data_IF_968970573119
#
_entry.id   IF_968970573119
#
_cell.length_a   1.000
_cell.length_b   1.000
_cell.length_c   1.000
_cell.angle_alpha   90.00
_cell.angle_beta   90.00
_cell.angle_gamma   90.00
#
_symmetry.space_group_name_H-M   'P 1'
#
loop_
_entity.id
_entity.type
_entity.pdbx_description
1 polymer ?
#
# COMPACT_ATOMS: atom_id res chain seq x y z
N UNK A 1 56.51 -12.71 12.01
CA UNK A 1 56.41 -11.33 13.38
C UNK A 1 55.37 -11.00 13.31
N UNK A 2 54.68 -10.95 14.58
CA UNK A 2 53.17 -11.37 15.17
C UNK A 2 52.89 -9.81 15.78
N UNK A 3 51.59 -10.24 16.00
CA UNK A 3 50.71 -9.51 16.47
C UNK A 3 50.28 -7.87 16.53
N UNK A 4 49.51 -7.56 15.91
CA UNK A 4 48.67 -6.26 16.05
C UNK A 4 47.48 -6.43 15.55
N UNK A 5 46.47 -7.55 15.08
CA UNK A 5 45.01 -7.22 14.88
C UNK A 5 44.38 -8.71 15.94
N UNK A 6 43.81 -7.74 16.73
CA UNK A 6 42.48 -8.02 17.70
C UNK A 6 42.63 -7.27 18.58
N UNK A 7 41.75 -6.39 18.89
CA UNK A 7 41.20 -5.58 19.20
C UNK A 7 40.28 -4.55 18.82
N UNK A 8 39.16 -4.63 18.02
CA UNK A 8 38.25 -3.52 17.77
C UNK A 8 37.34 -4.17 17.54
N UNK A 9 36.62 -5.02 18.50
CA UNK A 9 35.18 -5.50 18.82
C UNK A 9 34.35 -4.90 19.82
N UNK A 10 33.60 -3.65 20.04
CA UNK A 10 33.03 -3.57 21.16
C UNK A 10 33.18 -2.04 21.53
N UNK A 11 32.61 -1.09 20.85
CA UNK A 11 31.97 -0.24 21.24
C UNK A 11 30.84 0.24 21.40
N UNK A 12 30.09 -0.64 22.10
CA UNK A 12 28.63 -0.50 22.72
C UNK A 12 28.81 1.06 23.18
N UNK A 13 27.69 1.89 22.61
CA UNK A 13 27.33 3.16 22.89
C UNK A 13 26.32 2.97 23.99
N UNK A 14 26.62 3.10 25.19
CA UNK A 14 25.75 3.09 26.22
C UNK A 14 24.76 4.72 26.17
N UNK A 15 23.41 4.77 25.44
CA UNK A 15 22.85 5.79 25.55
C UNK A 15 22.26 6.16 26.61
N UNK A 16 22.96 7.19 27.67
CA UNK A 16 22.63 7.76 28.99
C UNK A 16 21.01 8.29 28.89
N UNK A 17 19.85 7.57 28.97
CA UNK A 17 18.66 8.61 28.99
C UNK A 17 18.58 9.80 30.09
N UNK A 18 18.89 10.87 29.51
CA UNK A 18 18.24 11.94 30.36
C UNK A 18 16.52 12.24 30.33
N UNK A 19 16.12 11.63 31.39
CA UNK A 19 14.70 12.15 31.54
C UNK A 19 14.55 13.18 32.17
N UNK A 20 14.07 14.65 31.19
CA UNK A 20 14.06 16.02 31.48
C UNK A 20 12.51 16.09 32.22
N UNK A 21 12.03 16.09 33.46
CA UNK A 21 10.99 16.48 34.20
C UNK A 21 10.50 17.94 33.68
N UNK A 22 9.45 18.60 33.04
CA UNK A 22 9.17 20.00 32.94
C UNK A 22 8.04 19.73 33.42
N UNK A 23 7.94 20.54 34.90
CA UNK A 23 6.88 21.30 35.83
C UNK A 23 6.31 21.89 34.72
N UNK A 24 4.95 21.92 34.94
CA UNK A 24 3.83 22.78 34.56
C UNK A 24 3.39 24.19 35.60
N UNK A 25 3.51 25.41 35.11
CA UNK A 25 3.21 26.65 35.97
C UNK A 25 2.44 26.78 34.65
N UNK A 26 0.94 26.98 35.16
CA UNK A 26 -0.16 27.64 34.46
C UNK A 26 -0.59 28.98 34.57
N UNK A 27 -0.76 29.70 33.52
CA UNK A 27 -2.26 30.57 33.39
C UNK A 27 -2.37 31.03 31.83
N UNK A 28 -3.81 30.99 32.20
CA UNK A 28 -4.52 31.24 31.09
C UNK A 28 -4.38 31.93 29.39
N UNK A 29 -4.44 31.69 28.56
CA UNK A 29 -5.09 32.45 27.60
C UNK A 29 -5.30 31.25 26.44
N UNK A 30 -6.26 31.46 25.52
CA UNK A 30 -7.04 29.90 24.73
C UNK A 30 -6.36 29.73 23.71
N UNK A 31 -4.76 29.32 23.64
CA UNK A 31 -4.53 29.11 22.65
C UNK A 31 -3.95 27.46 23.11
N UNK A 32 -3.86 26.69 22.42
CA UNK A 32 -3.53 24.97 22.32
C UNK A 32 -2.46 24.89 22.88
N UNK A 33 -1.68 24.04 24.10
CA UNK A 33 -0.34 24.27 24.20
C UNK A 33 0.70 23.57 22.84
N UNK A 34 1.43 24.56 22.74
CA UNK A 34 2.29 24.38 21.49
C UNK A 34 3.18 23.16 21.80
N UNK A 35 3.03 22.13 21.43
CA UNK A 35 3.77 20.55 21.81
C UNK A 35 5.37 20.54 21.07
N UNK A 36 6.17 20.58 21.73
CA UNK A 36 7.54 20.68 20.81
C UNK A 36 7.76 19.07 20.35
N UNK A 37 8.02 18.18 19.82
CA UNK A 37 8.77 17.14 19.57
C UNK A 37 10.09 16.96 19.28
N UNK A 38 10.68 16.10 20.27
CA UNK A 38 12.16 16.43 20.02
C UNK A 38 12.79 15.04 18.98
N UNK A 39 13.60 14.84 18.18
CA UNK A 39 13.70 13.62 17.50
C UNK A 39 15.64 13.97 17.29
N UNK A 40 15.96 12.71 17.01
CA UNK A 40 17.49 12.67 17.12
C UNK A 40 17.50 11.56 15.50
N UNK A 41 18.95 11.67 15.09
CA UNK A 41 19.58 10.69 14.10
C UNK A 41 20.52 10.09 13.85
N UNK A 42 20.72 8.89 13.43
CA UNK A 42 21.93 8.46 13.39
C UNK A 42 21.94 7.32 12.64
N UNK A 43 23.10 6.46 12.32
CA UNK A 43 23.46 4.89 11.76
C UNK A 43 23.22 4.17 12.82
N UNK A 44 22.73 3.19 12.47
CA UNK A 44 22.13 2.00 13.10
C UNK A 44 22.63 0.95 13.05
N UNK A 45 23.68 0.62 11.77
CA UNK A 45 24.16 -0.13 11.20
C UNK A 45 25.56 0.47 10.19
N UNK A 46 26.61 0.30 9.77
CA UNK A 46 27.93 0.66 8.98
C UNK A 46 28.57 -0.68 8.76
N UNK A 47 29.25 -0.58 7.66
CA UNK A 47 30.35 -1.21 6.97
C UNK A 47 31.14 -0.07 6.80
N UNK A 48 32.13 -0.68 7.17
CA UNK A 48 33.61 0.31 7.36
C UNK A 48 34.58 -0.11 6.69
N UNK A 49 34.67 -1.05 5.41
CA UNK A 49 35.83 -1.87 5.01
C UNK A 49 36.15 -1.36 3.92
N UNK A 50 35.76 -0.08 3.51
CA UNK A 50 36.37 0.39 2.09
C UNK A 50 36.78 2.14 2.54
N UNK A 51 37.64 2.40 1.37
CA UNK A 51 37.93 4.08 1.32
C UNK A 51 36.98 5.10 1.41
N UNK A 52 35.95 4.74 0.84
CA UNK A 52 34.99 5.77 0.59
C UNK A 52 33.70 5.84 1.67
N UNK A 53 34.39 5.12 2.45
CA UNK A 53 32.88 5.08 4.07
C UNK A 53 32.43 6.57 4.28
N UNK A 54 33.68 7.47 4.73
CA UNK A 54 33.21 8.74 5.60
C UNK A 54 32.70 9.50 4.56
N UNK A 55 32.61 9.38 2.71
CA UNK A 55 32.18 10.31 2.19
C UNK A 55 30.91 9.87 1.78
N UNK A 56 30.76 8.44 1.86
CA UNK A 56 29.27 7.89 1.74
C UNK A 56 28.09 8.45 2.53
N UNK A 57 28.86 8.54 4.32
CA UNK A 57 28.47 8.50 5.18
C UNK A 57 27.59 9.73 5.27
N UNK A 58 28.65 10.97 4.72
CA UNK A 58 28.47 12.45 5.25
C UNK A 58 27.71 12.62 3.15
N UNK A 59 27.59 11.81 2.92
CA UNK A 59 26.31 12.05 1.80
C UNK A 59 24.90 12.14 2.42
N UNK A 60 24.90 10.33 3.10
CA UNK A 60 23.62 10.64 3.31
C UNK A 60 23.58 11.50 4.37
N UNK A 61 24.01 11.56 5.85
CA UNK A 61 23.66 12.28 6.56
C UNK A 61 22.93 13.68 5.75
N UNK A 62 24.09 14.48 4.94
CA UNK A 62 23.47 15.65 4.61
C UNK A 62 22.60 15.80 4.01
N UNK A 63 21.76 14.48 2.75
CA UNK A 63 20.70 14.97 2.48
C UNK A 63 19.47 14.55 3.43
N UNK A 64 19.38 13.94 4.64
CA UNK A 64 18.81 13.98 5.25
C UNK A 64 18.81 15.10 6.17
N UNK A 65 20.14 15.50 6.54
CA UNK A 65 19.95 17.06 7.17
C UNK A 65 19.05 18.14 6.68
N UNK A 66 19.27 18.16 5.27
CA UNK A 66 18.76 19.30 4.38
C UNK A 66 17.36 19.32 3.68
N UNK A 67 17.00 17.83 4.21
CA UNK A 67 15.68 17.25 3.53
C UNK A 67 14.77 17.76 4.87
N UNK A 68 15.10 17.68 6.28
CA UNK A 68 14.39 17.59 7.42
C UNK A 68 14.89 19.35 8.16
N UNK A 69 15.53 20.25 7.06
CA UNK A 69 15.99 21.49 7.40
C UNK A 69 16.87 22.09 8.66
N UNK A 70 17.63 21.18 9.14
CA UNK A 70 18.44 21.06 10.59
C UNK A 70 20.05 20.84 10.64
N UNK A 71 20.43 21.54 11.05
CA UNK A 71 22.15 21.57 11.17
C UNK A 71 22.46 20.34 12.27
N UNK A 72 21.89 19.89 13.01
CA UNK A 72 22.81 19.18 13.77
C UNK A 72 21.44 18.58 14.49
N UNK A 73 21.41 17.23 15.49
CA UNK A 73 20.84 16.45 16.50
C UNK A 73 21.20 16.89 17.93
N UNK A 74 20.25 17.24 18.84
CA UNK A 74 18.45 16.97 18.38
C UNK A 74 18.11 17.79 17.49
N UNK A 75 16.81 17.89 17.22
CA UNK A 75 16.31 18.79 16.46
C UNK A 75 14.60 18.88 17.24
N UNK A 76 13.97 19.56 16.96
CA UNK A 76 12.85 19.68 17.29
C UNK A 76 11.50 20.14 16.30
N UNK A 77 10.21 19.56 15.99
CA UNK A 77 9.61 19.81 15.55
C UNK A 77 8.08 20.72 16.10
N UNK A 78 7.20 21.53 16.42
CA UNK A 78 6.06 21.86 16.92
C UNK A 78 4.91 21.45 16.05
N UNK A 79 4.19 20.97 16.98
CA UNK A 79 2.44 20.50 16.38
C UNK A 79 2.18 19.21 17.40
N UNK A 80 1.19 18.82 16.97
CA UNK A 80 0.59 17.07 17.26
C UNK A 80 2.07 16.25 17.24
N UNK A 81 2.41 14.93 18.09
CA UNK A 81 3.18 14.54 17.68
C UNK A 81 3.29 13.41 16.40
N UNK A 82 2.07 13.21 16.19
CA UNK A 82 1.38 12.36 14.81
C UNK A 82 1.70 12.91 13.70
N UNK A 83 1.77 13.93 13.84
CA UNK A 83 1.72 15.30 12.50
C UNK A 83 3.59 15.11 12.79
N UNK A 84 3.65 15.93 13.29
CA UNK A 84 5.43 15.71 13.20
C UNK A 84 6.26 14.83 12.99
N UNK A 85 5.51 13.84 13.41
CA UNK A 85 6.31 11.95 13.03
C UNK A 85 5.91 12.11 11.48
N UNK A 86 4.97 12.36 10.47
CA UNK A 86 4.76 12.40 9.52
C UNK A 86 5.56 13.15 8.54
N UNK A 87 5.44 14.69 9.14
CA UNK A 87 6.60 15.73 8.81
C UNK A 87 8.02 15.33 8.29
N UNK A 88 8.58 14.60 9.84
CA UNK A 88 9.97 14.08 9.38
C UNK A 88 10.08 13.04 8.60
N UNK A 89 9.10 11.79 8.97
CA UNK A 89 9.19 10.77 7.53
C UNK A 89 8.87 11.05 6.22
N UNK A 90 7.83 12.10 6.10
CA UNK A 90 8.16 12.22 4.39
C UNK A 90 9.22 13.40 3.81
N UNK A 91 10.26 14.21 4.89
CA UNK A 91 11.02 14.55 4.44
C UNK A 91 12.24 13.41 4.71
N UNK A 92 12.00 12.46 5.63
CA UNK A 92 13.42 11.20 5.37
C UNK A 92 13.03 10.80 4.18
N UNK A 93 11.48 10.75 3.34
CA UNK A 93 11.62 9.46 2.30
C UNK A 93 12.14 10.57 1.27
N UNK A 94 11.94 11.75 1.36
CA UNK A 94 12.22 12.88 -0.14
C UNK A 94 13.97 12.57 0.11
N UNK A 95 14.56 12.82 1.18
CA UNK A 95 16.00 12.38 1.41
C UNK A 95 16.80 11.15 0.42
N UNK A 96 15.77 9.89 1.25
CA UNK A 96 16.02 8.61 0.37
C UNK A 96 15.83 8.71 -1.34
N UNK A 97 14.48 8.82 -1.66
CA UNK A 97 14.34 9.04 -2.82
C UNK A 97 15.63 9.73 -3.47
N UNK A 98 16.02 10.62 -3.29
CA UNK A 98 17.41 11.61 -3.88
C UNK A 98 18.66 10.66 -3.99
N UNK A 99 18.45 9.75 -3.17
CA UNK A 99 19.88 9.10 -2.98
C UNK A 99 19.80 7.50 -3.86
N UNK A 100 18.40 7.46 -3.88
CA UNK A 100 17.87 6.29 -4.38
C UNK A 100 18.74 5.53 -6.52
N UNK A 101 19.67 4.86 -6.24
CA UNK A 101 20.08 4.00 -7.32
C UNK A 101 21.59 4.70 -6.86
N UNK A 102 22.36 5.59 -6.04
CA UNK A 102 23.54 5.34 -6.42
C UNK A 102 24.50 4.33 -6.13
N UNK A 103 25.97 4.17 -6.64
CA UNK A 103 26.79 3.14 -6.26
C UNK A 103 27.44 3.22 -4.95
N UNK A 104 26.46 2.31 -3.78
CA UNK A 104 26.94 2.00 -3.13
C UNK A 104 28.16 1.05 -2.91
N UNK A 105 29.40 1.65 -1.51
CA UNK A 105 30.45 0.22 -1.81
C UNK A 105 30.24 0.02 -0.25
N UNK A 106 29.57 0.42 0.78
CA UNK A 106 29.38 0.03 1.86
C UNK A 106 27.31 -0.04 2.18
N UNK A 107 27.30 -0.91 2.94
CA UNK A 107 26.20 -1.36 3.93
C UNK A 107 26.00 -0.14 4.95
N UNK A 108 24.62 0.84 4.83
CA UNK A 108 24.42 1.70 6.20
C UNK A 108 23.10 1.54 6.31
N UNK A 109 22.53 1.78 7.72
CA UNK A 109 21.20 1.71 7.99
C UNK A 109 21.61 2.89 8.62
N UNK A 110 20.11 4.01 8.37
CA UNK A 110 19.99 5.25 8.84
C UNK A 110 18.93 5.83 9.60
N UNK A 111 18.54 6.18 10.69
CA UNK A 111 17.43 6.11 11.63
C UNK A 111 17.33 7.08 11.81
N UNK A 112 15.70 7.78 12.06
CA UNK A 112 15.57 9.15 12.60
C UNK A 112 14.54 8.39 13.72
N UNK A 113 14.69 8.90 15.33
CA UNK A 113 13.91 8.57 16.41
C UNK A 113 13.25 9.41 16.69
N UNK A 114 11.86 9.60 17.51
CA UNK A 114 11.23 10.55 18.24
C UNK A 114 11.72 10.16 19.41
N UNK A 115 12.48 11.14 20.19
CA UNK A 115 13.20 11.27 21.63
C UNK A 115 11.71 10.82 22.75
N UNK A 116 10.91 11.62 22.43
CA UNK A 116 9.76 11.57 23.89
C UNK A 116 9.29 10.37 23.87
N UNK A 117 8.80 9.43 22.56
CA UNK A 117 8.62 8.11 22.35
C UNK A 117 9.11 7.07 22.37
N UNK A 118 10.59 7.41 22.10
CA UNK A 118 11.38 6.60 21.71
C UNK A 118 11.07 5.88 20.30
N UNK A 119 10.34 5.98 19.76
CA UNK A 119 10.08 5.44 18.25
C UNK A 119 10.86 5.96 16.93
N UNK A 120 11.14 4.67 16.43
CA UNK A 120 11.96 4.49 15.05
C UNK A 120 10.95 5.25 14.04
N UNK A 121 11.21 6.75 13.49
CA UNK A 121 10.17 7.53 12.23
C UNK A 121 10.15 6.67 11.35
N UNK A 122 11.63 6.61 10.76
CA UNK A 122 12.07 6.26 9.66
C UNK A 122 13.77 5.34 9.80
N UNK A 123 13.34 4.01 9.01
CA UNK A 123 14.70 3.42 8.44
C UNK A 123 14.92 3.46 6.99
N UNK A 124 16.00 4.10 6.94
CA UNK A 124 16.53 3.95 5.11
C UNK A 124 18.09 3.21 5.31
N UNK A 125 17.77 2.14 4.71
CA UNK A 125 18.74 1.14 4.02
C UNK A 125 19.38 1.60 2.60
N UNK A 126 21.33 1.57 2.49
CA UNK A 126 21.63 1.62 1.54
C UNK A 126 22.64 0.95 1.57
N UNK A 127 22.78 -0.22 0.55
CA UNK A 127 24.05 -0.78 -0.18
C UNK A 127 23.39 -1.70 -1.59
N UNK A 128 24.99 -2.01 -2.23
CA UNK A 128 24.84 -2.44 -3.52
C UNK A 128 24.10 -3.29 -3.65
N UNK A 129 23.08 -4.18 -2.68
CA UNK A 129 21.92 -4.90 -3.71
C UNK A 129 20.91 -5.09 -2.67
N UNK A 130 20.69 -3.63 -1.79
CA UNK A 130 19.80 -3.51 -1.36
C UNK A 130 19.59 -2.02 -1.04
N UNK A 131 18.53 -1.23 -1.60
CA UNK A 131 18.35 0.01 -0.99
C UNK A 131 16.57 0.18 -0.62
N UNK A 132 16.38 0.51 0.58
CA UNK A 132 14.80 -0.41 1.31
C UNK A 132 14.95 1.12 2.18
N UNK A 133 13.44 1.97 2.01
CA UNK A 133 13.18 2.81 3.15
C UNK A 133 12.03 1.93 4.13
N UNK A 134 12.20 2.13 4.89
CA UNK A 134 11.02 1.73 6.27
C UNK A 134 10.47 3.04 6.68
N UNK A 135 9.27 3.15 7.11
CA UNK A 135 8.82 3.78 8.03
C UNK A 135 9.36 3.06 9.49
N UNK A 136 9.93 3.74 10.53
CA UNK A 136 9.37 3.65 11.69
C UNK A 136 7.89 3.34 11.63
N UNK A 137 7.79 2.54 12.85
CA UNK A 137 6.27 2.50 12.76
C UNK A 137 5.69 3.83 13.33
N UNK A 138 5.63 4.23 12.53
CA UNK A 138 4.50 5.51 12.56
C UNK A 138 3.22 4.44 12.81
N UNK A 139 2.31 5.16 14.04
CA UNK A 139 0.93 4.43 14.57
C UNK A 139 0.70 4.45 13.45
N UNK A 140 -0.06 3.43 13.01
CA UNK A 140 -0.68 2.76 11.79
C UNK A 140 -1.75 3.93 11.55
N UNK A 141 -1.89 4.31 10.48
CA UNK A 141 -2.80 5.47 9.66
C UNK A 141 -4.69 4.93 10.49
N UNK A 142 -4.35 3.79 10.15
CA UNK A 142 -6.01 2.95 10.66
C UNK A 142 -5.69 2.77 12.39
N UNK A 143 -6.44 2.77 13.15
CA UNK A 143 -6.62 1.95 14.27
C UNK A 143 -7.33 0.73 14.87
N UNK A 144 -7.53 -0.18 13.29
CA UNK A 144 -8.62 -0.89 13.39
C UNK A 144 -7.83 -1.95 13.43
N UNK A 145 -7.91 -3.53 14.88
CA UNK A 145 -7.27 -4.33 14.19
C UNK A 145 -7.69 -5.22 12.80
N UNK A 146 -6.55 -5.85 12.13
CA UNK A 146 -6.70 -6.68 10.87
C UNK A 146 -7.71 -7.76 11.00
N UNK A 147 -7.57 -8.77 11.79
CA UNK A 147 -8.72 -9.99 12.26
C UNK A 147 -10.31 -9.06 12.99
N UNK A 148 -10.49 -7.57 12.90
CA UNK A 148 -11.62 -7.19 13.23
C UNK A 148 -12.19 -6.29 11.97
N UNK A 149 -11.36 -6.14 11.15
CA UNK A 149 -11.46 -5.89 9.76
C UNK A 149 -12.85 -5.94 9.48
N UNK A 150 -13.90 -5.14 8.87
CA UNK A 150 -15.63 -5.57 8.24
C UNK A 150 -15.70 -4.83 7.15
N UNK A 151 -16.63 -5.15 6.37
CA UNK A 151 -17.37 -4.39 4.86
C UNK A 151 -17.66 -3.42 5.12
N UNK A 152 -17.03 -2.37 4.03
CA UNK A 152 -16.80 -0.93 5.03
C UNK A 152 -15.93 -0.11 5.73
N UNK A 153 -14.87 -0.94 6.24
CA UNK A 153 -13.65 -0.29 6.82
C UNK A 153 -12.97 0.20 5.93
N UNK A 154 -12.60 1.38 6.15
CA UNK A 154 -11.11 2.14 5.40
C UNK A 154 -9.74 1.41 5.50
N UNK A 155 -9.29 1.24 4.50
CA UNK A 155 -8.15 0.56 4.04
C UNK A 155 -7.06 1.68 3.65
N UNK A 156 -5.65 1.98 4.20
CA UNK A 156 -4.78 2.93 4.35
C UNK A 156 -3.49 1.94 3.38
N UNK A 157 -2.74 2.86 2.63
CA UNK A 157 -1.51 2.74 2.12
C UNK A 157 -0.49 2.07 2.57
N UNK A 158 -0.72 2.43 4.40
CA UNK A 158 0.33 1.50 5.17
C UNK A 158 -0.34 0.39 5.41
N UNK A 159 -1.02 -0.78 4.68
CA UNK A 159 -2.20 -1.82 5.46
C UNK A 159 -2.72 -1.74 6.27
N UNK A 160 -2.92 -0.36 7.41
CA UNK A 160 -3.46 -0.31 8.50
C UNK A 160 -5.53 -0.30 7.83
N UNK A 161 -6.06 -0.49 9.26
CA UNK A 161 -7.64 -0.20 8.82
C UNK A 161 -8.19 0.95 9.95
N UNK A 162 -9.52 1.33 9.72
CA UNK A 162 -9.88 2.23 10.15
C UNK A 162 -11.57 1.47 10.33
N UNK A 163 -12.43 1.93 11.26
CA UNK A 163 -13.74 1.58 11.14
C UNK A 163 -14.44 2.60 10.25
N UNK A 164 -15.24 1.85 9.39
CA UNK A 164 -16.18 2.90 8.90
C UNK A 164 -17.17 3.77 8.97
N UNK A 165 -16.91 4.31 10.89
CA UNK A 165 -17.97 5.05 11.07
C UNK A 165 -16.99 6.06 11.58
N UNK A 166 -15.30 5.80 11.60
CA UNK A 166 -14.53 6.98 11.98
C UNK A 166 -14.52 8.43 10.99
N UNK A 167 -14.93 9.13 11.78
CA UNK A 167 -14.71 10.64 10.95
C UNK A 167 -12.85 11.18 10.67
N UNK A 168 -13.01 10.38 9.15
CA UNK A 168 -11.23 10.48 8.43
C UNK A 168 -10.79 12.11 8.53
N UNK A 169 -9.83 12.40 9.42
CA UNK A 169 -8.78 13.65 8.90
C UNK A 169 -8.54 13.91 7.28
N UNK A 170 -8.17 15.12 7.05
CA UNK A 170 -8.10 15.26 5.94
C UNK A 170 -6.58 14.66 5.34
N UNK A 171 -5.45 14.59 6.11
CA UNK A 171 -4.01 13.43 6.03
C UNK A 171 -4.28 11.96 6.09
N UNK A 172 -5.74 11.49 6.52
CA UNK A 172 -6.23 9.96 6.81
C UNK A 172 -7.27 9.47 5.29
N UNK A 173 -7.80 10.65 4.91
CA UNK A 173 -8.12 11.00 3.42
C UNK A 173 -7.31 10.44 2.10
N UNK A 174 -6.33 11.24 2.77
CA UNK A 174 -5.26 11.15 1.68
C UNK A 174 -4.10 9.75 1.57
N UNK A 175 -4.37 9.00 2.66
CA UNK A 175 -3.50 7.77 2.53
C UNK A 175 -4.46 7.05 2.64
N UNK A 176 -6.12 6.77 2.29
CA UNK A 176 -6.56 5.66 2.31
C UNK A 176 -6.96 5.54 0.72
N UNK A 177 -6.38 4.78 0.49
CA UNK A 177 -6.89 3.38 -0.95
C UNK A 177 -7.87 2.78 -1.32
N UNK A 178 -8.58 2.17 -0.32
CA UNK A 178 -9.84 1.85 -0.97
C UNK A 178 -10.53 0.80 0.82
N UNK A 179 -11.38 0.40 0.47
CA UNK A 179 -12.78 -0.09 1.63
C UNK A 179 -12.38 -1.29 1.65
N UNK A 180 -12.76 -2.12 2.62
CA UNK A 180 -12.96 -3.49 2.54
C UNK A 180 -14.27 -4.28 2.35
N UNK A 181 -14.09 -4.72 0.94
CA UNK A 181 -15.00 -5.23 0.79
C UNK A 181 -15.88 -6.45 0.78
N UNK A 182 -15.10 -7.62 1.73
CA UNK A 182 -14.93 -8.92 2.40
C UNK A 182 -14.09 -8.93 3.07
N UNK A 183 -14.47 -9.46 4.94
CA UNK A 183 -13.42 -10.30 5.79
C UNK A 183 -13.58 -11.57 5.27
N UNK A 184 -12.20 -12.46 5.37
CA UNK A 184 -11.72 -13.11 5.54
C UNK A 184 -12.27 -13.78 3.95
N UNK A 185 -11.46 -15.10 3.66
CA UNK A 185 -11.39 -15.82 2.99
C UNK A 185 -12.55 -16.97 2.53
N UNK A 186 -13.33 -16.92 2.03
CA UNK A 186 -14.77 -18.06 1.53
C UNK A 186 -14.09 -18.71 0.76
N UNK A 187 -13.79 -19.95 1.33
CA UNK A 187 -13.38 -21.55 0.71
C UNK A 187 -14.21 -22.04 0.49
N UNK A 188 -15.82 -21.80 0.21
CA UNK A 188 -16.77 -22.74 0.34
C UNK A 188 -17.78 -22.14 0.00
N UNK A 189 -19.12 -23.10 -0.97
CA UNK A 189 -19.90 -22.55 -1.57
C UNK A 189 -20.05 -21.44 -2.56
N UNK A 190 -20.84 -20.88 -2.80
CA UNK A 190 -20.92 -19.64 -3.72
C UNK A 190 -19.81 -18.65 -3.93
N UNK A 191 -18.88 -18.28 -2.96
CA UNK A 191 -18.19 -17.48 -2.83
C UNK A 191 -16.97 -18.04 -2.70
N UNK A 192 -16.63 -19.45 -3.02
CA UNK A 192 -15.45 -19.89 -3.16
C UNK A 192 -13.99 -19.27 -3.89
N UNK A 193 -13.07 -19.08 -3.13
CA UNK A 193 -12.07 -19.01 -3.39
C UNK A 193 -10.93 -19.70 -3.48
N UNK A 194 -10.32 -20.10 -5.13
CA UNK A 194 -9.66 -21.68 -5.35
C UNK A 194 -8.50 -20.92 -5.79
N UNK A 195 -8.04 -19.75 -5.39
CA UNK A 195 -6.79 -19.17 -6.19
C UNK A 195 -5.58 -19.51 -4.96
N UNK A 196 -4.50 -19.19 -5.48
CA UNK A 196 -3.14 -19.42 -5.32
C UNK A 196 -2.78 -17.84 -5.23
N UNK A 197 -2.55 -16.97 -3.72
CA UNK A 197 -1.70 -16.16 -4.22
C UNK A 197 -0.58 -15.70 -3.49
N UNK A 198 0.00 -14.59 -4.51
CA UNK A 198 1.34 -14.25 -4.25
C UNK A 198 1.04 -13.07 -3.36
N UNK A 199 2.06 -12.46 -3.17
CA UNK A 199 2.34 -10.86 -3.13
C UNK A 199 2.60 -10.11 -3.87
N UNK A 200 2.03 -8.87 -4.16
CA UNK A 200 2.47 -7.67 -5.15
C UNK A 200 3.92 -7.90 -6.00
N UNK A 201 4.82 -8.75 -5.54
CA UNK A 201 6.12 -8.76 -5.54
C UNK A 201 6.06 -10.53 -6.94
N UNK A 202 4.90 -10.64 -6.63
CA UNK A 202 4.87 -11.70 -7.94
C UNK A 202 5.79 -13.29 -7.55
N UNK A 203 6.28 -13.22 -6.42
CA UNK A 203 7.68 -14.32 -5.78
C UNK A 203 7.32 -15.23 -4.87
N UNK A 204 6.71 -14.57 -3.81
CA UNK A 204 6.45 -14.88 -2.24
C UNK A 204 4.83 -15.32 -2.10
N UNK A 205 4.36 -16.72 -1.71
CA UNK A 205 2.66 -16.85 -1.36
C UNK A 205 2.47 -15.96 -0.26
N UNK A 206 1.23 -15.60 -0.25
CA UNK A 206 0.64 -15.49 0.59
C UNK A 206 0.00 -16.64 1.21
N UNK A 207 0.43 -16.43 2.55
CA UNK A 207 0.21 -17.87 3.75
C UNK A 207 -0.93 -17.64 4.14
N UNK A 208 -1.89 -16.52 4.41
CA UNK A 208 -3.44 -16.60 4.99
C UNK A 208 -3.68 -14.96 3.79
N UNK A 209 -4.96 -15.38 3.24
CA UNK A 209 -5.92 -14.37 3.09
C UNK A 209 -7.19 -14.07 4.04
N UNK A 210 -7.04 -12.25 4.50
CA UNK A 210 -7.52 -11.84 5.43
C UNK A 210 -8.96 -11.26 5.04
N UNK A 211 -9.33 -11.13 3.88
CA UNK A 211 -9.91 -10.55 2.97
C UNK A 211 -9.79 -9.43 1.60
N UNK A 212 -10.89 -8.80 1.55
CA UNK A 212 -10.45 -8.42 -0.01
C UNK A 212 -10.73 -6.68 0.26
N UNK A 213 -10.17 -5.79 -0.59
CA UNK A 213 -10.06 -4.39 -0.46
C UNK A 213 -10.61 -3.80 -1.92
N UNK A 214 -11.91 -3.21 -2.00
CA UNK A 214 -12.40 -2.27 -2.92
C UNK A 214 -11.72 -1.16 -3.55
N UNK A 215 -10.98 -0.60 -4.70
CA UNK A 215 -10.78 0.91 -4.62
C UNK A 215 -11.43 1.68 -4.48
N UNK A 216 -10.85 3.13 -4.26
CA UNK A 216 -11.66 4.01 -3.97
C UNK A 216 -12.07 4.98 -4.82
N UNK A 217 -11.07 4.42 -6.25
CA UNK A 217 -11.48 4.89 -7.37
C UNK A 217 -11.68 4.72 -8.44
N UNK A 218 -12.16 4.51 -9.39
CA UNK A 218 -12.03 3.63 -11.00
C UNK A 218 -10.33 3.97 -11.33
N UNK A 219 -10.22 2.58 -11.40
CA UNK A 219 -8.94 2.62 -12.19
C UNK A 219 -8.78 3.08 -14.10
N UNK A 220 -10.14 2.94 -14.57
CA UNK A 220 -10.87 2.96 -15.84
C UNK A 220 -12.19 3.66 -16.11
N UNK A 221 -12.68 4.95 -16.00
CA UNK A 221 -13.97 5.24 -16.50
C UNK A 221 -15.09 4.71 -17.21
N UNK A 222 -14.09 3.87 -18.37
CA UNK A 222 -14.83 2.96 -19.47
C UNK A 222 -14.04 2.51 -20.59
N UNK A 223 -13.51 1.43 -20.75
CA UNK A 223 -12.62 0.86 -21.49
C UNK A 223 -13.11 -0.80 -21.80
N UNK A 224 -13.03 -1.03 -23.12
CA UNK A 224 -13.32 -2.63 -23.32
C UNK A 224 -12.87 -3.70 -22.26
N UNK A 225 -13.27 -4.89 -21.95
CA UNK A 225 -12.60 -5.51 -21.46
C UNK A 225 -11.72 -6.36 -22.33
N UNK A 226 -11.28 -6.71 -23.37
CA UNK A 226 -10.81 -7.53 -24.18
C UNK A 226 -10.71 -7.95 -24.97
N UNK A 227 -10.08 -8.76 -26.00
CA UNK A 227 -9.90 -9.28 -27.49
C UNK A 227 -11.11 -9.83 -27.60
N UNK A 228 -12.17 -9.07 -28.50
CA UNK A 228 -13.12 -9.87 -28.98
C UNK A 228 -12.80 -11.30 -29.75
N UNK A 229 -13.58 -12.59 -29.35
CA UNK A 229 -13.33 -13.39 -30.54
C UNK A 229 -12.35 -14.19 -29.59
N UNK A 230 -11.67 -13.69 -28.67
CA UNK A 230 -10.57 -14.45 -28.12
C UNK A 230 -11.13 -15.34 -26.64
N UNK A 231 -11.63 -16.15 -26.41
CA UNK A 231 -11.42 -16.94 -24.83
C UNK A 231 -9.71 -17.36 -24.71
N UNK A 232 -10.14 -16.62 -23.24
CA UNK A 232 -9.04 -16.62 -22.28
C UNK A 232 -8.83 -17.91 -21.35
N UNK A 233 -9.51 -18.35 -21.13
CA UNK A 233 -10.17 -19.60 -19.91
C UNK A 233 -10.14 -19.09 -18.71
N UNK A 234 -10.46 -18.06 -17.84
CA UNK A 234 -10.77 -17.17 -17.18
C UNK A 234 -11.99 -18.19 -15.83
N UNK A 235 -12.12 -17.60 -14.95
CA UNK A 235 -13.47 -18.33 -14.21
C UNK A 235 -14.63 -17.85 -15.10
N UNK A 236 -15.56 -18.75 -15.15
CA UNK A 236 -17.03 -18.33 -15.56
C UNK A 236 -18.12 -18.35 -14.87
N UNK A 237 -18.08 -18.19 -13.29
CA UNK A 237 -18.96 -19.08 -12.61
C UNK A 237 -19.38 -17.20 -11.84
N UNK A 238 -20.50 -16.77 -12.08
CA UNK A 238 -20.93 -15.85 -11.01
C UNK A 238 -21.35 -16.17 -9.66
N UNK A 239 -21.01 -17.39 -9.23
CA UNK A 239 -21.66 -17.84 -8.15
C UNK A 239 -20.35 -18.24 -6.91
N UNK A 240 -19.61 -18.80 -7.85
CA UNK A 240 -18.51 -19.64 -6.99
C UNK A 240 -16.93 -19.30 -6.92
N UNK A 241 -17.01 -17.94 -7.44
CA UNK A 241 -15.32 -17.25 -7.68
C UNK A 241 -15.45 -15.71 -7.00
N UNK A 242 -14.27 -15.54 -5.64
CA UNK A 242 -13.42 -14.26 -5.58
C UNK A 242 -12.52 -14.88 -6.11
N UNK A 243 -12.28 -14.98 -7.08
CA UNK A 243 -11.06 -15.35 -7.97
C UNK A 243 -10.49 -14.50 -9.04
N UNK A 244 -10.79 -13.18 -8.49
CA UNK A 244 -10.52 -12.32 -9.37
C UNK A 244 -8.98 -12.08 -9.48
N UNK A 245 -7.92 -12.15 -8.12
CA UNK A 245 -6.39 -12.62 -8.48
C UNK A 245 -6.03 -13.74 -9.67
N UNK A 246 -6.81 -14.70 -9.34
CA UNK A 246 -6.40 -16.13 -10.57
C UNK A 246 -6.62 -15.26 -12.02
N UNK A 247 -8.03 -14.95 -12.18
CA UNK A 247 -8.57 -14.66 -13.40
C UNK A 247 -7.87 -13.40 -13.94
N UNK A 248 -7.39 -12.59 -13.36
CA UNK A 248 -6.48 -11.42 -13.80
C UNK A 248 -5.08 -12.04 -14.42
N UNK A 249 -4.32 -13.17 -13.43
CA UNK A 249 -3.31 -13.44 -13.52
C UNK A 249 -3.43 -14.16 -14.97
N UNK A 250 -4.54 -15.06 -15.20
CA UNK A 250 -4.53 -15.63 -16.27
C UNK A 250 -4.95 -15.20 -17.49
N UNK A 251 -5.20 -13.80 -17.45
CA UNK A 251 -5.50 -12.74 -18.58
C UNK A 251 -3.76 -12.65 -19.04
N UNK A 252 -3.23 -12.22 -17.93
CA UNK A 252 -1.85 -11.34 -18.04
C UNK A 252 -1.01 -12.67 -18.81
N UNK A 253 -0.89 -14.14 -18.09
CA UNK A 253 -0.06 -14.49 -18.56
C UNK A 253 -0.38 -15.00 -20.36
N UNK A 254 -1.89 -15.29 -20.16
CA UNK A 254 -2.46 -15.93 -22.20
C UNK A 254 -1.96 -14.64 -22.83
N UNK A 255 -2.21 -13.23 -22.59
CA UNK A 255 -1.52 -12.42 -23.29
C UNK A 255 -0.34 -12.33 -23.75
N UNK A 256 0.93 -12.91 -22.45
CA UNK A 256 2.24 -12.84 -22.66
C UNK A 256 2.38 -13.65 -23.83
N UNK A 257 1.83 -14.98 -23.27
CA UNK A 257 2.14 -16.06 -24.51
C UNK A 257 1.69 -16.13 -25.67
N UNK A 258 0.51 -14.80 -26.03
CA UNK A 258 0.21 -14.61 -27.39
C UNK A 258 1.44 -13.55 -27.84
N UNK A 259 1.98 -13.00 -26.95
CA UNK A 259 3.23 -11.37 -27.21
C UNK A 259 2.33 -10.14 -27.57
N UNK A 260 0.94 -10.08 -27.16
CA UNK A 260 0.24 -9.17 -27.65
C UNK A 260 0.76 -7.84 -26.19
N UNK A 261 0.42 -6.41 -26.61
CA UNK A 261 0.19 -5.64 -25.39
C UNK A 261 -0.64 -5.57 -24.61
N UNK A 262 -0.60 -5.85 -23.70
CA UNK A 262 -1.75 -6.16 -22.46
C UNK A 262 -3.12 -4.79 -22.39
N UNK A 263 -2.65 -4.15 -22.62
CA UNK A 263 -2.82 -2.01 -22.74
C UNK A 263 -3.97 -2.37 -24.11
N UNK A 264 -3.34 -2.76 -24.81
CA UNK A 264 -4.76 -2.88 -26.29
C UNK A 264 -5.61 -3.98 -26.36
N UNK A 265 -4.83 -5.37 -26.15
CA UNK A 265 -5.70 -6.62 -25.69
C UNK A 265 -6.69 -6.83 -24.90
N UNK A 266 -6.26 -6.38 -23.38
CA UNK A 266 -7.29 -6.93 -22.59
C UNK A 266 -7.00 -5.37 -21.65
N UNK A 267 -7.56 -3.98 -22.04
CA UNK A 267 -7.14 -3.12 -21.05
C UNK A 267 -8.49 -3.10 -20.02
N UNK A 268 -9.05 -3.60 -19.87
CA UNK A 268 -9.94 -3.72 -18.03
C UNK A 268 -8.72 -4.27 -16.83
N UNK A 269 -8.21 -5.65 -17.72
CA UNK A 269 -7.12 -6.15 -16.73
C UNK A 269 -5.77 -5.19 -16.50
N UNK A 270 -5.53 -4.71 -17.70
CA UNK A 270 -4.26 -3.57 -17.29
C UNK A 270 -4.71 -2.41 -16.68
N UNK A 271 -5.50 -1.69 -16.77
CA UNK A 271 -5.82 -0.61 -16.28
C UNK A 271 -6.40 -1.05 -14.40
N UNK A 272 -6.75 -2.21 -14.15
CA UNK A 272 -7.09 -2.73 -12.83
C UNK A 272 -5.73 -3.19 -11.76
N UNK A 273 -4.43 -4.09 -12.90
CA UNK A 273 -3.59 -4.53 -12.19
C UNK A 273 -2.33 -3.48 -12.07
N UNK A 274 -2.23 -2.85 -13.60
CA UNK A 274 -1.10 -2.34 -13.75
C UNK A 274 -1.09 -0.56 -13.54
N UNK A 275 -2.08 -0.11 -14.22
CA UNK A 275 -2.75 1.18 -14.26
C UNK A 275 -2.83 1.55 -12.95
N UNK A 276 -3.97 1.16 -12.02
CA UNK A 276 -4.31 1.53 -10.97
C UNK A 276 -2.93 1.73 -9.74
N UNK A 277 -2.08 0.54 -10.03
CA UNK A 277 -0.93 0.19 -8.84
C UNK A 277 -0.18 0.78 -9.11
N UNK A 278 0.12 1.68 -10.49
CA UNK A 278 0.98 2.70 -10.60
C UNK A 278 0.46 4.43 -10.16
N UNK A 279 -0.84 4.43 -9.85
CA UNK A 279 -1.17 5.88 -9.25
C UNK A 279 -1.58 5.26 -7.89
N UNK A 280 -1.98 4.30 -7.44
CA UNK A 280 -2.36 4.09 -5.86
C UNK A 280 -1.38 2.64 -5.81
N UNK A 281 -0.56 2.36 -4.89
CA UNK A 281 -0.13 1.30 -5.02
C UNK A 281 -0.24 0.80 -3.31
N UNK A 282 -0.74 -0.75 -3.93
CA UNK A 282 -0.73 -1.11 -3.03
C UNK A 282 0.09 -1.44 -1.90
N UNK A 283 -0.17 -1.86 -0.58
CA UNK A 283 0.97 -2.20 0.36
C UNK A 283 1.94 -3.34 -0.30
N UNK A 284 2.81 -3.76 0.42
CA UNK A 284 3.89 -4.89 -0.13
C UNK A 284 3.56 -6.13 0.20
N UNK A 285 2.46 -6.24 1.75
CA UNK A 285 1.93 -7.70 1.99
C UNK A 285 0.82 -7.39 1.78
N UNK A 286 0.31 -7.47 0.46
CA UNK A 286 -0.97 -7.15 -0.77
C UNK A 286 -0.86 -8.14 -2.12
N UNK A 287 -1.56 -8.80 -2.35
CA UNK A 287 -1.62 -9.86 -3.39
C UNK A 287 -1.51 -8.28 -4.91
N UNK A 288 -1.48 -7.16 -4.09
CA UNK A 288 -1.35 -5.71 -5.30
C UNK A 288 -3.21 -5.83 -6.15
N UNK A 289 -2.90 -4.79 -6.40
CA UNK A 289 -4.35 -4.86 -7.29
C UNK A 289 -4.76 -5.53 -8.30
N UNK A 290 -6.18 -6.18 -9.21
CA UNK A 290 -6.94 -7.12 -9.85
C UNK A 290 -7.82 -6.40 -9.97
N UNK A 291 -8.46 -7.05 -11.24
CA UNK A 291 -9.59 -7.00 -11.95
C UNK A 291 -10.70 -7.77 -11.11
N UNK A 292 -11.75 -7.43 -10.44
CA UNK A 292 -12.52 -8.19 -9.47
C UNK A 292 -13.50 -9.35 -10.14
N UNK A 293 -13.38 -10.76 -9.64
CA UNK A 293 -14.58 -11.27 -10.22
C UNK A 293 -15.97 -11.57 -10.69
N UNK A 294 -16.73 -12.25 -11.26
CA UNK A 294 -17.94 -11.92 -11.05
C UNK A 294 -18.92 -12.29 -9.28
N UNK A 295 -18.30 -12.99 -8.58
CA UNK A 295 -18.42 -13.03 -7.42
C UNK A 295 -18.12 -11.99 -6.66
N UNK A 296 -16.82 -11.46 -7.03
CA UNK A 296 -16.74 -9.97 -5.93
C UNK A 296 -17.28 -9.35 -6.66
N UNK A 297 -17.81 -9.14 -7.61
CA UNK A 297 -18.70 -7.69 -8.13
C UNK A 297 -20.33 -7.85 -7.48
N UNK A 298 -20.54 -9.19 -7.59
CA UNK A 298 -21.79 -9.59 -6.78
C UNK A 298 -21.90 -9.29 -5.33
N UNK A 299 -21.03 -9.99 -4.69
CA UNK A 299 -20.61 -9.30 -2.94
C UNK A 299 -20.88 -7.83 -3.08
N UNK A 300 -20.15 -7.06 -4.07
CA UNK A 300 -19.68 -5.63 -4.13
C UNK A 300 -21.29 -4.86 -4.09
N UNK A 301 -21.68 -5.63 -5.19
CA UNK A 301 -23.47 -4.93 -5.49
C UNK A 301 -24.39 -5.42 -4.13
N UNK A 302 -24.43 -6.72 -3.35
CA UNK A 302 -25.18 -6.51 -2.59
C UNK A 302 -25.09 -5.58 -0.78
N UNK A 303 -23.67 -5.27 -0.77
CA UNK A 303 -23.15 -4.57 0.00
C UNK A 303 -23.02 -3.03 -0.33
N UNK A 304 -23.54 -2.70 -1.38
CA UNK A 304 -23.21 -1.12 -2.61
C UNK A 304 -23.05 0.38 -1.44
N UNK A 305 -24.35 -0.02 -0.48
CA UNK A 305 -24.33 1.34 0.12
C UNK A 305 -24.06 1.70 1.08
N UNK A 306 -23.31 0.62 1.59
CA UNK A 306 -21.86 0.53 3.00
C UNK A 306 -20.87 0.66 2.67
N UNK A 307 -20.56 0.08 1.08
CA UNK A 307 -19.01 0.77 0.39
C UNK A 307 -19.15 1.96 0.05
N UNK A 308 -20.00 2.26 -1.11
CA UNK A 308 -20.27 3.64 -1.15
C UNK A 308 -20.34 5.04 -0.24
N UNK A 309 -21.33 4.53 0.98
CA UNK A 309 -20.63 5.52 1.97
C UNK A 309 -19.51 5.99 2.63
N UNK A 310 -18.57 4.58 2.80
CA UNK A 310 -17.20 4.74 3.13
C UNK A 310 -16.06 4.93 1.91
N UNK A 311 -16.17 4.68 0.97
CA UNK A 311 -16.08 5.47 -0.55
C UNK A 311 -16.66 7.24 -0.87
N UNK A 312 -17.41 7.73 -0.19
CA UNK A 312 -17.46 8.83 -0.19
C UNK A 312 -16.99 9.52 1.29
N UNK A 313 -17.31 9.17 2.21
CA UNK A 313 -16.70 9.33 3.44
C UNK A 313 -14.92 9.83 3.43
N UNK A 314 -13.91 8.92 2.82
CA UNK A 314 -13.07 8.65 2.46
C UNK A 314 -12.45 9.53 1.12
N UNK A 315 -13.11 10.43 0.15
CA UNK A 315 -13.23 11.48 -0.94
C UNK A 315 -12.71 10.12 -1.76
N UNK A 316 -13.30 9.32 -2.06
CA UNK A 316 -13.38 8.30 -3.36
C UNK A 316 -14.64 8.79 -4.24
N UNK A 317 -14.34 7.63 -5.16
CA UNK A 317 -15.38 8.51 -6.41
C UNK A 317 -16.23 7.71 -6.44
N UNK A 318 -17.49 7.79 -6.87
CA UNK A 318 -18.93 7.07 -6.62
C UNK A 318 -19.42 6.12 -7.98
N UNK A 319 -20.50 5.86 -8.44
CA UNK A 319 -20.63 4.59 -8.55
C UNK A 319 -20.68 4.69 -10.43
N UNK A 320 -20.23 4.44 -11.60
CA UNK A 320 -20.45 4.18 -12.69
C UNK A 320 -21.19 3.23 -13.05
N UNK A 321 -22.47 3.24 -14.29
CA UNK A 321 -23.46 2.42 -14.42
C UNK A 321 -23.65 0.94 -14.66
N UNK A 322 -21.94 0.71 -15.55
CA UNK A 322 -21.47 -0.46 -15.71
C UNK A 322 -20.16 -0.61 -15.46
N UNK A 323 -19.71 -1.85 -15.16
CA UNK A 323 -18.29 -2.18 -14.03
C UNK A 323 -17.89 -3.91 -15.15
N UNK A 324 -16.39 -3.77 -15.57
CA UNK A 324 -16.39 -5.07 -15.72
C UNK A 324 -16.32 -6.28 -14.07
N UNK A 325 -16.46 -7.40 -15.03
CA UNK A 325 -15.48 -8.00 -14.10
C UNK A 325 -14.14 -9.56 -15.14
N UNK A 326 -13.54 -9.66 -14.34
CA UNK A 326 -12.40 -10.20 -14.46
C UNK A 326 -12.86 -12.04 -15.39
N UNK A 327 -14.42 -12.02 -15.08
CA UNK A 327 -14.67 -13.30 -15.37
C UNK A 327 -15.56 -13.39 -17.14
N UNK A 328 -15.03 -14.52 -17.67
CA UNK A 328 -15.73 -14.58 -18.99
C UNK A 328 -17.01 -15.00 -18.54
N UNK A 329 -18.39 -14.91 -19.72
CA UNK A 329 -19.22 -15.28 -19.89
C UNK A 329 -19.52 -17.03 -20.12
N UNK A 330 -20.26 -17.73 -18.93
CA UNK A 330 -20.31 -19.06 -19.41
C UNK A 330 -21.00 -19.50 -20.75
N UNK A 331 -21.83 -18.69 -21.35
CA UNK A 331 -22.81 -19.32 -22.32
C UNK A 331 -21.45 -18.97 -23.86
N UNK A 332 -20.93 -17.81 -23.69
CA UNK A 332 -20.29 -17.46 -24.86
C UNK A 332 -19.02 -16.43 -24.50
N UNK A 333 -17.99 -17.47 -23.86
CA UNK A 333 -16.77 -16.64 -23.41
C UNK A 333 -15.65 -16.27 -23.83
N UNK A 334 -15.64 -16.29 -25.65
CA UNK A 334 -14.85 -15.97 -26.43
C UNK A 334 -15.15 -14.22 -27.01
N UNK A 335 -16.67 -14.36 -27.04
CA UNK A 335 -17.18 -12.86 -27.28
C UNK A 335 -17.58 -12.02 -26.05
N UNK A 336 -18.03 -12.91 -25.04
CA UNK A 336 -18.88 -11.73 -24.01
C UNK A 336 -18.11 -12.20 -22.40
N UNK A 337 -18.56 -11.07 -21.36
CA UNK A 337 -17.82 -10.92 -20.05
C UNK A 337 -19.32 -10.36 -19.02
N UNK A 338 -18.50 -11.10 -17.92
CA UNK A 338 -19.45 -10.44 -16.66
C UNK A 338 -19.91 -9.45 -16.84
N UNK A 339 -20.49 -8.59 -16.35
CA UNK A 339 -20.36 -7.04 -15.87
C UNK A 339 -20.99 -6.95 -14.48
N UNK A 340 -21.00 -5.71 -13.68
CA UNK A 340 -22.14 -5.14 -12.58
C UNK A 340 -22.30 -4.24 -13.65
N UNK A 341 -24.15 -4.28 -13.64
CA UNK A 341 -25.10 -3.24 -13.79
C UNK A 341 -25.41 -2.36 -12.52
N UNK A 342 -24.95 -1.60 -12.15
CA UNK A 342 -25.29 -0.77 -10.87
C UNK A 342 -26.62 -0.02 -10.58
N UNK A 343 -26.87 0.34 -11.67
CA UNK A 343 -28.41 1.02 -12.49
C UNK A 343 -29.17 0.45 -12.20
N UNK A 344 -29.20 -1.06 -12.72
CA UNK A 344 -30.41 -2.25 -12.05
C UNK A 344 -30.00 -3.26 -11.24
N UNK A 345 -28.93 -2.87 -10.48
CA UNK A 345 -28.54 -3.39 -9.23
C UNK A 345 -28.58 -5.24 -9.42
N UNK A 346 -27.73 -5.69 -10.80
CA UNK A 346 -28.02 -7.28 -11.15
C UNK A 346 -26.57 -7.44 -11.66
N UNK A 347 -26.16 -8.60 -11.91
CA UNK A 347 -24.95 -8.94 -12.80
C UNK A 347 -25.58 -9.15 -13.85
N UNK A 348 -24.72 -8.83 -14.74
CA UNK A 348 -25.50 -8.85 -16.34
C UNK A 348 -24.14 -9.32 -17.12
N UNK A 349 -24.55 -9.37 -18.61
CA UNK A 349 -22.94 -9.68 -19.76
C UNK A 349 -23.13 -9.18 -20.20
N UNK A 350 -22.03 -8.89 -21.51
CA UNK A 350 -21.57 -8.16 -22.27
C UNK A 350 -20.84 -8.01 -23.36
N UNK A 351 -20.80 -7.90 -24.64
CA UNK A 351 -19.87 -8.37 -25.40
C UNK A 351 -18.15 -7.83 -25.17
N UNK A 352 -17.35 -8.10 -25.51
CA UNK A 352 -15.60 -7.79 -24.53
C UNK A 352 -15.21 -6.41 -24.93
N UNK A 353 -15.99 -6.27 -26.63
CA UNK A 353 -15.58 -4.79 -27.41
C UNK A 353 -16.53 -3.75 -26.61
N UNK A 354 -17.22 -3.96 -25.85
CA UNK A 354 -18.10 -2.80 -24.94
C UNK A 354 -17.20 -2.31 -24.54
N UNK A 355 -17.39 -1.11 -23.80
CA UNK A 355 -17.05 0.14 -22.60
C UNK A 355 -18.01 0.02 -21.44
N UNK A 356 -16.69 0.03 -20.15
CA UNK A 356 -17.50 -0.08 -19.18
C UNK A 356 -16.33 0.04 -18.45
N UNK A 357 -16.61 0.46 -17.02
CA UNK A 357 -15.63 0.89 -16.18
C UNK A 357 -14.68 0.17 -15.17
N UNK A 358 -14.05 0.05 -14.75
CA UNK A 358 -12.81 -0.55 -14.34
C UNK A 358 -12.58 0.14 -12.64
N UNK A 359 -13.07 -0.84 -11.92
CA UNK A 359 -12.36 -0.85 -10.33
C UNK A 359 -11.76 -2.10 -9.58
N UNK A 360 -10.73 -1.75 -9.51
CA UNK A 360 -9.70 -2.28 -8.78
C UNK A 360 -9.84 -3.15 -7.51
N UNK A 361 -9.45 -4.84 -7.01
CA UNK A 361 -9.93 -5.13 -5.59
C UNK A 361 -7.99 -5.55 -5.98
N UNK A 362 -7.90 -5.59 -4.32
CA UNK A 362 -6.65 -6.79 -3.66
C UNK A 362 -7.65 -7.56 -2.54
N UNK A 363 -6.39 -8.65 -2.68
CA UNK A 363 -6.35 -9.41 -1.63
C UNK A 363 -5.18 -8.81 -0.33
N UNK A 364 -5.66 -8.99 1.08
CA UNK A 364 -4.61 -8.75 1.95
C UNK A 364 -4.25 -10.05 3.10
#
# INVERSE_FOLDING_TARGET
MNSSIKKMSTLLSIMSLVILAFTFTGCSDDDEPVTEVTYTYGFSRMSASHPDFLAEMNKIENAFKSALGITGKPFTKTGAVEECDKQVYEACQKAFDLLKGEAWQGDYTFQVTNVGTGKVVCTAIFSADNENFIGGQISPIGNKAMEDADTGDFYFSDGSFADKSTELASWQKAACIGVVLKKGRDVSGDWADNGTYTLKNNTTSMSEIHGYVLALRDANGGCQWGSFGTEVGCDRSLTTGFNGYSSTHTIITFNKDKGWNLQDAFPAAYHAAIGYEAQYPAPANTSGWVLPSGGQCKYWLNNKDVILRSIQNAGGEGWKDWYWSSSEFSSDPAYSAYLLDMRRGRMSYGGKGYSAAVRACLAF
#
